data_IF_271449158650
#
_entry.id   IF_271449158650
#
_cell.length_a   1.000
_cell.length_b   1.000
_cell.length_c   1.000
_cell.angle_alpha   90.00
_cell.angle_beta   90.00
_cell.angle_gamma   90.00
#
_symmetry.space_group_name_H-M   'P 1'
#
loop_
_entity.id
_entity.type
_entity.pdbx_description
1 polymer ?
#
# COMPACT_ATOMS: atom_id res chain seq x y z
N UNK A 1 5.55 -6.97 -19.09
CA UNK A 1 4.48 -5.59 -18.62
C UNK A 1 4.97 -4.51 -17.80
N UNK A 2 4.98 -3.81 -17.90
CA UNK A 2 5.10 -2.45 -16.94
C UNK A 2 4.46 -2.99 -15.32
N UNK A 3 4.91 -2.50 -14.45
CA UNK A 3 4.42 -2.52 -12.92
C UNK A 3 3.51 -1.31 -12.21
N UNK A 4 1.82 -1.59 -12.15
CA UNK A 4 1.91 -0.31 -12.08
C UNK A 4 1.53 -0.23 -9.82
N UNK A 5 2.37 1.45 -10.24
CA UNK A 5 2.55 1.78 -8.99
C UNK A 5 1.54 2.22 -8.20
N UNK A 6 1.04 1.74 -7.00
CA UNK A 6 -0.61 2.31 -6.12
C UNK A 6 0.14 3.50 -5.09
N UNK A 7 -0.48 4.16 -5.11
CA UNK A 7 0.42 5.20 -3.59
C UNK A 7 -0.65 5.38 -3.02
N UNK A 8 -0.54 4.50 -1.32
CA UNK A 8 -1.86 4.86 -0.19
C UNK A 8 -1.28 6.86 0.17
N UNK A 9 -2.14 7.20 0.36
CA UNK A 9 -2.11 8.84 0.41
C UNK A 9 -3.30 9.18 1.37
N UNK A 10 -3.67 7.91 2.50
CA UNK A 10 -4.91 8.21 3.17
C UNK A 10 -4.93 8.66 4.56
N UNK A 11 -3.39 8.35 5.17
CA UNK A 11 -3.70 8.12 6.45
C UNK A 11 -3.20 9.89 6.93
N UNK A 12 -3.00 10.00 8.17
CA UNK A 12 -3.19 11.29 8.75
C UNK A 12 -1.84 11.44 9.82
N UNK A 13 -1.10 10.53 9.83
CA UNK A 13 0.03 10.75 10.64
C UNK A 13 -0.01 11.25 11.79
N UNK A 14 -0.87 11.00 12.29
CA UNK A 14 -1.25 11.62 14.17
C UNK A 14 0.02 11.29 15.18
N UNK A 15 0.53 10.22 14.74
CA UNK A 15 1.88 9.73 15.90
C UNK A 15 2.97 10.36 15.90
N UNK A 16 2.93 11.53 14.94
CA UNK A 16 4.22 11.95 14.94
C UNK A 16 4.09 13.15 15.80
N UNK A 17 2.83 14.11 15.94
CA UNK A 17 2.50 15.16 16.44
C UNK A 17 1.93 15.23 17.86
N UNK A 18 2.36 15.75 19.26
CA UNK A 18 2.34 15.50 20.46
C UNK A 18 0.61 16.48 20.74
N UNK A 19 0.86 17.84 19.64
CA UNK A 19 -0.90 18.58 19.79
C UNK A 19 -1.50 18.06 18.60
N UNK A 20 -2.63 17.55 18.91
CA UNK A 20 -3.45 17.39 17.89
C UNK A 20 -4.44 18.35 17.02
N UNK A 21 -4.00 19.91 17.23
CA UNK A 21 -4.79 20.96 16.66
C UNK A 21 -3.95 21.28 15.05
N UNK A 22 -2.86 20.96 14.87
CA UNK A 22 -2.14 21.64 14.04
C UNK A 22 -1.65 20.26 12.94
N UNK A 23 -2.36 19.55 12.45
CA UNK A 23 -1.93 18.65 11.71
C UNK A 23 -1.53 18.31 10.37
N UNK A 24 -0.55 19.15 9.41
CA UNK A 24 -0.27 18.40 8.61
C UNK A 24 0.31 16.90 8.78
N UNK A 25 -0.22 16.00 7.19
CA UNK A 25 -0.06 14.18 7.59
C UNK A 25 1.29 14.02 6.58
N UNK A 26 2.09 13.43 7.38
CA UNK A 26 3.19 13.20 7.52
C UNK A 26 4.24 13.41 5.72
N UNK A 27 3.20 12.58 5.36
CA UNK A 27 3.74 12.64 3.38
C UNK A 27 3.49 14.14 3.17
N UNK A 28 3.00 15.02 3.46
CA UNK A 28 2.96 16.40 2.75
C UNK A 28 4.09 17.61 3.78
N UNK A 29 4.59 17.03 4.86
CA UNK A 29 5.53 17.84 5.38
C UNK A 29 6.67 18.31 4.65
N UNK A 30 6.66 19.75 4.52
CA UNK A 30 7.94 20.50 3.91
C UNK A 30 9.51 20.17 4.56
N UNK A 31 9.78 19.78 3.93
CA UNK A 31 11.18 19.18 4.68
C UNK A 31 12.20 19.92 3.61
N UNK A 32 12.71 21.52 3.24
CA UNK A 32 13.27 22.08 2.63
C UNK A 32 12.85 22.04 1.14
N UNK A 33 11.26 22.11 0.40
CA UNK A 33 11.11 22.32 -0.75
C UNK A 33 11.05 21.25 -1.41
N UNK A 34 10.82 19.96 -0.54
CA UNK A 34 10.07 18.46 -0.73
C UNK A 34 9.45 17.84 -0.31
N UNK A 35 8.68 17.13 -0.09
CA UNK A 35 7.90 16.64 0.90
C UNK A 35 8.11 14.72 0.57
N UNK A 36 7.43 13.88 1.54
CA UNK A 36 7.71 12.14 1.30
C UNK A 36 6.75 12.06 0.15
N UNK A 37 5.74 12.54 -0.27
CA UNK A 37 4.93 12.08 -1.36
C UNK A 37 5.80 12.34 -2.88
N UNK A 38 5.97 13.34 -2.64
CA UNK A 38 7.27 13.95 -3.79
C UNK A 38 8.37 13.15 -4.22
N UNK A 39 8.94 12.48 -2.75
CA UNK A 39 9.76 11.35 -3.04
C UNK A 39 9.77 9.96 -3.24
N UNK A 40 8.07 9.74 -3.15
CA UNK A 40 7.31 8.46 -3.45
C UNK A 40 7.32 8.89 -4.94
N UNK A 41 6.77 9.70 -5.68
CA UNK A 41 6.57 9.84 -6.90
C UNK A 41 7.61 9.87 -7.80
N UNK A 42 8.68 10.55 -6.96
CA UNK A 42 10.26 10.29 -7.85
C UNK A 42 10.84 9.06 -8.14
N UNK A 43 10.16 8.27 -7.08
CA UNK A 43 10.84 6.92 -7.31
C UNK A 43 10.10 5.63 -8.16
N UNK A 44 8.91 6.16 -8.35
CA UNK A 44 8.28 5.74 -9.36
C UNK A 44 8.14 6.14 -10.81
N UNK A 45 9.16 7.03 -10.89
CA UNK A 45 9.85 7.34 -12.43
C UNK A 45 10.41 6.36 -13.35
N UNK A 46 10.86 5.51 -12.71
CA UNK A 46 11.62 4.34 -12.95
C UNK A 46 10.94 3.80 -14.25
N UNK A 47 11.59 3.52 -15.29
CA UNK A 47 10.54 3.01 -16.42
C UNK A 47 10.32 1.12 -16.07
N UNK A 48 10.63 0.74 -15.01
CA UNK A 48 9.83 -0.53 -14.75
C UNK A 48 8.46 -0.40 -14.27
N UNK A 49 8.05 1.06 -13.96
CA UNK A 49 6.77 1.45 -13.62
C UNK A 49 5.77 1.87 -14.39
N UNK A 50 4.57 1.91 -15.02
CA UNK A 50 3.48 2.27 -15.26
C UNK A 50 3.15 4.07 -14.89
N UNK A 51 2.01 4.02 -15.54
CA UNK A 51 1.73 6.13 -14.86
C UNK A 51 1.03 5.40 -13.01
N UNK A 52 0.79 6.02 -12.29
CA UNK A 52 0.50 5.98 -10.74
C UNK A 52 -0.77 5.62 -10.84
N UNK A 53 -1.56 4.95 -9.59
CA UNK A 53 -2.96 5.46 -8.93
C UNK A 53 -2.78 5.78 -7.67
N UNK A 54 -3.46 6.69 -7.25
CA UNK A 54 -3.12 7.57 -6.00
C UNK A 54 -4.35 6.92 -5.41
N UNK A 55 -4.55 6.39 -4.28
CA UNK A 55 -5.41 6.02 -3.39
C UNK A 55 -5.59 6.85 -1.98
N UNK A 56 -6.91 8.23 -2.06
CA UNK A 56 -6.63 8.74 -1.40
C UNK A 56 -8.17 9.33 -0.96
N UNK A 57 -8.28 9.98 0.18
CA UNK A 57 -9.26 10.93 0.68
C UNK A 57 -9.71 12.49 0.17
N UNK A 58 -10.93 12.97 0.37
CA UNK A 58 -11.27 14.01 -0.29
C UNK A 58 -10.26 15.67 0.73
N UNK A 59 -10.04 15.32 1.92
CA UNK A 59 -9.71 15.93 2.81
C UNK A 59 -7.99 15.97 2.09
N UNK A 60 -7.16 15.48 1.34
CA UNK A 60 -5.83 15.42 1.09
C UNK A 60 -6.20 15.33 -0.74
N UNK A 61 -6.84 15.93 -1.15
CA UNK A 61 -6.56 15.85 -3.02
C UNK A 61 -5.97 17.11 -3.40
N UNK A 62 -6.47 18.17 -2.68
CA UNK A 62 -5.32 19.34 -3.16
C UNK A 62 -4.02 19.11 -3.06
N UNK A 63 -3.20 18.51 -2.12
CA UNK A 63 -2.07 18.15 -1.55
C UNK A 63 -1.45 17.44 -2.52
N UNK A 64 -2.25 16.49 -2.81
CA UNK A 64 -2.11 15.11 -3.80
C UNK A 64 -1.56 15.75 -5.32
N UNK A 65 -2.98 16.67 -5.82
CA UNK A 65 -2.40 17.32 -6.83
C UNK A 65 -1.40 18.27 -7.03
N UNK A 66 -1.13 18.79 -6.08
CA UNK A 66 0.13 19.83 -6.11
C UNK A 66 1.29 18.81 -6.12
N UNK A 67 1.34 17.81 -4.96
CA UNK A 67 2.59 17.07 -5.43
C UNK A 67 2.68 16.38 -6.54
N UNK A 68 1.66 15.69 -7.32
CA UNK A 68 1.03 15.04 -8.63
C UNK A 68 2.35 16.10 -9.70
N UNK A 69 1.87 17.70 -9.20
CA UNK A 69 2.66 18.65 -10.31
C UNK A 69 3.85 19.07 -9.77
N UNK A 70 4.54 19.33 -8.38
CA UNK A 70 5.41 19.55 -8.58
C UNK A 70 6.69 18.24 -8.82
N UNK A 71 5.86 17.14 -8.77
CA UNK A 71 6.62 15.78 -9.26
C UNK A 71 6.93 15.71 -10.79
N UNK A 72 5.95 16.32 -11.21
CA UNK A 72 5.98 16.63 -12.94
C UNK A 72 5.50 15.21 -13.63
N UNK A 73 4.53 14.81 -12.62
CA UNK A 73 3.58 13.46 -13.32
C UNK A 73 2.65 13.58 -14.14
N UNK A 74 2.98 13.41 -15.13
CA UNK A 74 1.46 14.24 -16.37
C UNK A 74 0.61 13.53 -16.50
N UNK A 75 0.82 11.85 -16.03
CA UNK A 75 -0.58 10.86 -16.72
C UNK A 75 -0.46 9.86 -15.08
N UNK A 76 -1.82 9.82 -14.31
CA UNK A 76 -1.76 9.28 -13.20
C UNK A 76 -3.36 9.07 -13.12
N UNK A 77 -4.13 8.20 -12.10
CA UNK A 77 -5.03 8.24 -11.65
C UNK A 77 -5.68 8.41 -10.06
N UNK A 78 -6.61 9.03 -9.57
CA UNK A 78 -6.51 9.10 -8.23
C UNK A 78 -8.43 8.46 -8.00
N UNK A 79 -7.75 7.49 -7.14
CA UNK A 79 -9.24 6.79 -6.75
C UNK A 79 -9.03 7.91 -5.36
N UNK A 80 -10.97 8.29 -5.06
CA UNK A 80 -11.07 9.49 -3.92
C UNK A 80 -12.15 8.52 -2.85
N UNK A 81 -11.87 8.04 -1.98
CA UNK A 81 -11.75 7.27 -0.83
C UNK A 81 -13.29 7.97 0.31
N UNK A 82 -14.60 8.11 0.26
CA UNK A 82 -15.50 8.62 0.59
C UNK A 82 -15.55 9.09 2.32
N UNK A 83 -14.87 8.19 2.84
CA UNK A 83 -14.73 7.63 4.43
C UNK A 83 -13.31 6.66 4.66
N UNK A 84 -12.60 7.29 5.86
CA UNK A 84 -11.86 6.21 6.19
C UNK A 84 -12.05 4.86 6.38
N UNK A 85 -11.46 4.10 5.67
CA UNK A 85 -11.31 2.61 6.10
C UNK A 85 -10.07 1.40 6.76
N UNK A 86 -9.14 2.33 6.89
CA UNK A 86 -7.59 1.77 6.90
C UNK A 86 -7.66 1.18 5.52
N UNK A 87 -6.71 0.87 5.07
CA UNK A 87 -5.30 0.00 3.96
C UNK A 87 -6.21 -1.64 2.80
N UNK A 88 -6.87 -1.98 3.68
CA UNK A 88 -7.85 -3.12 3.36
C UNK A 88 -9.03 -2.65 1.81
N UNK A 89 -9.85 -1.76 2.20
CA UNK A 89 -10.86 -1.12 1.24
C UNK A 89 -9.99 0.02 0.11
N UNK A 90 -8.78 0.72 0.63
CA UNK A 90 -8.21 1.30 -0.23
C UNK A 90 -7.34 0.19 -1.34
N UNK A 91 -6.53 -0.77 -0.81
CA UNK A 91 -5.68 -1.62 -1.75
C UNK A 91 -7.12 -2.16 -2.61
N UNK A 92 -7.91 -2.52 -2.01
CA UNK A 92 -8.97 -3.37 -2.95
C UNK A 92 -9.64 -2.25 -3.80
N UNK A 93 -9.99 -1.20 -3.52
CA UNK A 93 -10.49 -0.24 -4.24
C UNK A 93 -9.59 0.33 -5.65
N UNK A 94 -8.30 0.74 -5.29
CA UNK A 94 -8.00 0.75 -6.18
C UNK A 94 -7.50 -0.55 -7.60
N UNK A 95 -7.37 -1.32 -6.72
CA UNK A 95 -7.04 -2.68 -7.71
C UNK A 95 -8.77 -2.86 -8.87
N UNK A 96 -9.55 -2.87 -7.99
CA UNK A 96 -10.78 -2.75 -8.65
C UNK A 96 -11.02 -1.99 -9.92
N UNK A 97 -10.59 -0.59 -10.09
CA UNK A 97 -10.79 -0.04 -11.18
C UNK A 97 -10.56 -0.54 -12.31
N UNK A 98 -11.61 0.17 -13.67
CA UNK A 98 -11.51 -0.88 -14.95
C UNK A 98 -10.42 -0.93 -15.79
N UNK A 99 -9.46 0.12 -15.57
CA UNK A 99 -8.43 0.45 -16.47
C UNK A 99 -7.35 -0.92 -15.76
N UNK A 100 -7.28 -1.68 -14.91
CA UNK A 100 -6.50 -2.36 -14.80
C UNK A 100 -6.36 -3.80 -15.91
N UNK A 101 -5.49 -4.32 -15.95
CA UNK A 101 -6.01 -5.85 -16.65
C UNK A 101 -5.93 -6.76 -15.22
N UNK A 102 -6.48 -7.57 -15.45
CA UNK A 102 -6.27 -8.64 -14.10
C UNK A 102 -5.22 -9.01 -13.66
N UNK A 103 -4.77 -9.58 -15.26
CA UNK A 103 -2.89 -10.06 -14.75
C UNK A 103 -2.29 -9.46 -14.60
N UNK A 104 -2.09 -8.08 -14.20
CA UNK A 104 -1.19 -7.01 -13.98
C UNK A 104 -0.68 -6.85 -12.55
N UNK A 105 0.37 -6.26 -12.64
CA UNK A 105 1.42 -6.61 -11.45
C UNK A 105 1.05 -5.09 -10.73
N UNK A 106 0.73 -5.29 -9.39
CA UNK A 106 0.61 -3.85 -8.80
C UNK A 106 1.79 -3.85 -7.69
N UNK A 107 1.81 -2.39 -7.81
CA UNK A 107 2.74 -2.04 -6.47
C UNK A 107 2.70 -1.48 -5.37
N UNK A 108 2.15 -1.33 -4.40
CA UNK A 108 1.69 -0.54 -3.15
C UNK A 108 2.69 -0.22 -2.32
N UNK A 109 2.51 1.20 -2.29
CA UNK A 109 3.88 2.15 -1.80
C UNK A 109 2.63 3.22 -0.32
N UNK A 110 3.44 2.85 0.42
CA UNK A 110 2.93 4.22 1.52
C UNK A 110 3.62 5.37 1.18
N UNK A 111 2.86 6.68 1.14
CA UNK A 111 3.35 7.86 0.57
C UNK A 111 3.90 8.49 1.69
N UNK A 112 4.66 8.23 2.85
CA UNK A 112 5.57 8.12 3.72
C UNK A 112 6.45 8.10 4.29
N UNK A 113 7.00 6.83 3.29
CA UNK A 113 8.05 6.08 3.05
C UNK A 113 9.30 6.63 2.40
N UNK A 114 10.12 6.92 3.00
CA UNK A 114 11.94 7.73 2.91
C UNK A 114 12.68 6.32 2.40
N UNK A 115 12.73 6.00 1.33
CA UNK A 115 14.03 5.41 0.35
C UNK A 115 15.53 5.35 0.12
N UNK A 116 16.24 5.49 0.56
CA UNK A 116 17.55 5.94 0.03
C UNK A 116 18.28 5.47 -1.21
N UNK A 117 18.38 4.07 -0.85
CA UNK A 117 18.96 2.86 -1.86
C UNK A 117 18.01 2.68 -3.28
N UNK A 118 17.66 3.87 -3.82
CA UNK A 118 16.20 3.50 -4.91
C UNK A 118 16.53 2.62 -5.98
N UNK A 119 17.65 2.33 -6.57
CA UNK A 119 18.33 1.51 -7.24
C UNK A 119 18.41 0.04 -7.20
N UNK A 120 18.55 -0.06 -5.77
CA UNK A 120 18.61 -1.44 -5.17
C UNK A 120 17.11 -1.73 -5.27
N UNK A 121 16.34 -0.84 -4.18
CA UNK A 121 14.93 -1.49 -4.49
C UNK A 121 14.52 -1.32 -5.93
N UNK A 122 14.51 -0.92 -6.97
CA UNK A 122 13.44 -0.78 -8.19
C UNK A 122 14.48 -2.12 -8.62
N UNK A 123 15.91 -2.62 -8.33
CA UNK A 123 16.19 -3.89 -9.01
C UNK A 123 16.17 -5.09 -8.39
N UNK A 124 15.73 -5.13 -6.66
CA UNK A 124 14.66 -6.28 -6.22
C UNK A 124 13.35 -6.65 -6.56
N UNK A 125 12.72 -5.24 -7.20
CA UNK A 125 11.27 -5.69 -7.76
C UNK A 125 11.53 -5.96 -9.18
N UNK A 126 12.25 -5.55 -10.20
CA UNK A 126 12.32 -5.97 -11.17
C UNK A 126 12.59 -7.67 -11.60
N UNK A 127 13.69 -8.22 -10.16
CA UNK A 127 14.08 -9.54 -10.06
C UNK A 127 13.05 -10.58 -10.10
N UNK A 128 11.95 -10.09 -8.82
CA UNK A 128 10.98 -10.78 -8.73
C UNK A 128 9.38 -10.72 -9.20
N UNK A 129 9.61 -9.66 -10.20
CA UNK A 129 8.27 -9.49 -11.15
C UNK A 129 7.59 -10.89 -12.16
N UNK A 130 8.43 -11.70 -12.60
CA UNK A 130 8.26 -12.74 -13.18
C UNK A 130 7.87 -13.84 -12.13
N UNK A 131 8.02 -13.89 -10.74
CA UNK A 131 7.55 -14.80 -9.77
C UNK A 131 6.07 -14.48 -9.20
N UNK A 132 5.46 -13.43 -9.55
CA UNK A 132 4.31 -13.09 -9.55
C UNK A 132 3.51 -13.90 -10.18
N UNK A 133 2.13 -14.49 -9.44
CA UNK A 133 1.07 -15.32 -9.74
C UNK A 133 -0.23 -14.79 -9.14
N UNK A 134 -1.56 -15.71 -9.52
CA UNK A 134 -2.86 -15.39 -8.75
C UNK A 134 -2.94 -15.77 -7.08
N UNK A 135 -1.28 -16.57 -6.76
CA UNK A 135 -1.19 -16.85 -5.26
C UNK A 135 -0.67 -16.16 -4.69
N UNK A 136 0.73 -15.95 -5.06
CA UNK A 136 1.61 -14.90 -4.25
C UNK A 136 1.30 -13.82 -3.62
N UNK A 137 1.54 -13.18 -2.40
CA UNK A 137 2.09 -11.82 -2.07
C UNK A 137 3.54 -11.32 -1.77
N UNK A 138 4.11 -10.61 -2.62
CA UNK A 138 5.20 -10.18 -1.85
C UNK A 138 4.94 -9.12 -0.86
N UNK A 139 5.91 -9.12 0.16
CA UNK A 139 6.26 -8.44 0.90
C UNK A 139 7.50 -7.93 1.52
N UNK A 140 7.85 -6.60 1.96
CA UNK A 140 9.43 -6.34 1.71
C UNK A 140 9.48 -5.93 3.90
N UNK A 141 10.58 -6.51 3.76
CA UNK A 141 10.95 -6.97 5.16
C UNK A 141 12.46 -5.73 5.61
N UNK A 142 12.12 -4.78 6.14
CA UNK A 142 13.12 -4.10 6.95
C UNK A 142 14.29 -4.86 8.10
N UNK A 143 15.19 -4.60 8.29
CA UNK A 143 15.82 -5.45 9.04
C UNK A 143 15.87 -4.44 10.39
N UNK A 144 15.10 -5.21 11.91
CA UNK A 144 14.44 -4.32 12.97
C UNK A 144 16.16 -3.74 13.57
N UNK A 145 15.79 -2.73 14.33
CA UNK A 145 17.44 -2.10 15.05
C UNK A 145 16.87 -1.77 16.51
N UNK A 146 15.46 -1.90 16.71
CA UNK A 146 15.25 -2.08 18.06
C UNK A 146 13.70 -2.84 18.07
N UNK A 147 13.51 -3.49 19.14
CA UNK A 147 12.28 -4.34 19.28
C UNK A 147 10.50 -3.05 19.49
N UNK A 148 9.46 -2.93 18.73
CA UNK A 148 8.85 -1.94 18.65
C UNK A 148 7.30 -2.43 18.50
N UNK A 149 6.35 -2.27 19.33
CA UNK A 149 5.25 -3.05 19.36
C UNK A 149 4.43 -2.29 18.20
N UNK A 150 4.55 -1.17 17.72
CA UNK A 150 4.06 -0.46 16.49
C UNK A 150 4.38 -0.73 15.08
N UNK A 151 4.87 -1.96 14.54
CA UNK A 151 5.16 -2.77 13.82
C UNK A 151 4.25 -3.78 13.62
N UNK A 152 4.33 -4.45 12.21
CA UNK A 152 3.97 -5.98 11.98
C UNK A 152 5.80 -6.46 11.60
N UNK A 153 5.63 -7.77 12.41
CA UNK A 153 6.35 -8.29 12.26
C UNK A 153 6.53 -9.77 11.45
N UNK A 154 7.24 -10.30 10.76
CA UNK A 154 7.39 -11.63 9.56
C UNK A 154 8.94 -12.47 9.69
N UNK A 155 8.72 -13.80 10.03
CA UNK A 155 9.77 -14.96 10.08
C UNK A 155 9.96 -15.29 8.61
N UNK A 156 11.10 -15.61 8.04
CA UNK A 156 11.14 -16.21 6.77
C UNK A 156 11.61 -17.71 6.76
N UNK A 157 11.53 -18.75 6.22
CA UNK A 157 12.44 -19.59 5.92
C UNK A 157 12.55 -19.75 3.53
N UNK A 158 13.74 -20.53 4.06
CA UNK A 158 14.70 -19.97 2.52
C UNK A 158 13.89 -21.49 2.19
N UNK A 159 13.40 -21.55 0.37
CA UNK A 159 12.68 -22.13 0.13
C UNK A 159 12.90 -22.17 -1.39
N UNK A 160 13.78 -22.89 -2.08
CA UNK A 160 15.00 -22.36 -3.02
C UNK A 160 15.55 -21.34 -3.33
N UNK A 161 15.30 -20.00 -4.49
CA UNK A 161 16.02 -19.14 -4.08
C UNK A 161 14.50 -17.81 -3.75
N UNK A 162 14.14 -18.17 -2.86
CA UNK A 162 12.61 -17.69 -2.09
C UNK A 162 12.64 -17.46 -0.73
N UNK A 163 12.67 -16.57 -0.07
CA UNK A 163 12.18 -16.36 1.24
C UNK A 163 10.66 -16.40 1.44
N UNK A 164 10.02 -17.90 1.68
CA UNK A 164 8.64 -18.13 2.12
C UNK A 164 8.37 -17.05 3.70
N UNK A 165 7.46 -16.65 3.90
CA UNK A 165 7.15 -16.07 5.02
C UNK A 165 6.53 -17.62 5.43
N UNK A 166 7.13 -17.63 7.10
CA UNK A 166 6.74 -18.88 7.88
C UNK A 166 5.39 -17.89 8.76
N UNK A 167 5.87 -16.81 9.47
CA UNK A 167 4.89 -17.15 10.33
C UNK A 167 4.77 -15.08 10.53
N UNK A 168 3.45 -14.20 10.33
CA UNK A 168 2.97 -12.83 10.26
C UNK A 168 2.25 -12.48 11.62
N UNK A 169 2.96 -11.83 12.04
CA UNK A 169 2.47 -10.47 13.61
C UNK A 169 2.34 -9.55 13.30
N UNK A 170 1.66 -9.26 13.44
CA UNK A 170 0.89 -7.83 13.67
C UNK A 170 0.79 -7.42 15.23
N UNK A 171 1.76 -6.15 15.11
CA UNK A 171 1.91 -5.30 16.31
C UNK A 171 1.92 -6.47 17.58
N UNK A 172 3.13 -7.06 18.08
CA UNK A 172 2.86 -7.90 18.88
C UNK A 172 3.91 -6.86 19.99
N UNK A 173 3.53 -7.32 21.43
CA UNK A 173 3.90 -6.86 22.76
C UNK A 173 5.51 -6.69 22.27
N UNK A 174 6.35 -6.03 23.46
CA UNK A 174 7.89 -5.77 23.38
C UNK A 174 8.30 -6.59 23.39
N UNK A 175 8.30 -7.74 24.75
CA UNK A 175 9.05 -9.15 24.62
C UNK A 175 8.64 -10.00 23.14
N UNK A 176 7.31 -10.23 22.82
CA UNK A 176 7.49 -10.87 21.54
C UNK A 176 7.93 -10.78 20.27
N UNK A 177 8.22 -9.33 20.34
CA UNK A 177 9.11 -8.38 19.22
C UNK A 177 10.55 -8.43 19.60
N UNK A 178 11.29 -8.78 20.86
CA UNK A 178 12.45 -9.11 21.15
C UNK A 178 12.91 -10.81 20.83
N UNK A 179 11.69 -11.89 20.82
CA UNK A 179 11.68 -12.84 20.66
C UNK A 179 11.92 -13.06 18.88
N UNK A 180 10.96 -12.41 18.14
CA UNK A 180 11.16 -12.45 16.64
C UNK A 180 12.35 -11.76 16.15
N UNK A 181 13.10 -10.82 16.75
CA UNK A 181 14.26 -10.28 16.30
C UNK A 181 15.55 -11.29 16.63
N UNK A 182 15.61 -11.91 18.01
CA UNK A 182 16.47 -12.77 17.86
C UNK A 182 16.51 -14.10 17.01
N UNK A 183 15.05 -14.10 16.86
CA UNK A 183 15.04 -15.06 15.44
C UNK A 183 15.00 -14.35 13.75
N UNK A 184 16.15 -14.19 13.77
CA UNK A 184 16.71 -13.07 12.34
C UNK A 184 15.38 -12.29 11.52
N UNK A 185 13.97 -12.24 12.65
CA UNK A 185 12.63 -11.29 11.90
C UNK A 185 12.75 -10.01 11.35
N UNK A 186 12.12 -9.63 10.82
CA UNK A 186 12.20 -8.52 9.59
C UNK A 186 10.33 -7.76 10.48
N UNK A 187 11.24 -6.48 10.46
CA UNK A 187 9.86 -5.44 10.03
C UNK A 187 8.87 -5.71 9.05
N UNK A 188 7.41 -5.74 8.81
CA UNK A 188 6.74 -5.48 7.62
C UNK A 188 7.01 -3.85 7.22
N UNK A 189 7.26 -3.67 5.86
CA UNK A 189 7.49 -2.28 5.85
C UNK A 189 6.19 -1.70 5.38
N UNK A 190 4.82 -2.34 5.31
CA UNK A 190 3.62 -2.14 4.70
C UNK A 190 3.54 -2.12 3.05
N UNK A 191 4.23 -2.27 2.83
CA UNK A 191 4.42 -2.24 0.89
C UNK A 191 4.42 -3.63 0.69
N UNK A 192 3.52 -3.53 -0.68
CA UNK A 192 3.05 -4.83 -1.21
C UNK A 192 3.02 -4.79 -2.70
N UNK A 193 3.71 -6.27 -3.06
CA UNK A 193 3.70 -6.78 -4.64
C UNK A 193 3.26 -7.85 -5.04
N UNK A 194 2.10 -7.46 -5.88
CA UNK A 194 0.93 -8.94 -6.23
C UNK A 194 0.18 -8.44 -7.70
N UNK A 195 -0.13 -9.54 -8.19
CA UNK A 195 -1.14 -9.17 -9.13
C UNK A 195 -2.93 -8.94 -8.61
N UNK A 196 -3.72 -8.57 -9.83
CA UNK A 196 -4.54 -7.94 -9.67
C UNK A 196 -5.76 -9.26 -9.04
N UNK A 197 -5.65 -10.33 -9.66
CA UNK A 197 -6.53 -11.15 -9.46
C UNK A 197 -5.68 -11.93 -8.30
N UNK A 198 -4.57 -12.33 -7.71
CA UNK A 198 -4.52 -12.63 -6.51
C UNK A 198 -5.04 -11.58 -5.40
N UNK A 199 -5.14 -10.20 -5.61
CA UNK A 199 -5.94 -9.62 -4.53
C UNK A 199 -7.51 -9.74 -4.55
N UNK A 200 -8.03 -9.72 -5.32
CA UNK A 200 -9.34 -10.49 -5.72
C UNK A 200 -9.54 -11.67 -5.04
N UNK A 201 -8.75 -12.47 -5.34
CA UNK A 201 -9.13 -13.99 -4.85
C UNK A 201 -9.04 -14.08 -3.40
N UNK A 202 -8.17 -13.15 -2.85
CA UNK A 202 -7.84 -13.41 -1.37
C UNK A 202 -9.03 -12.44 -0.87
N UNK A 203 -9.29 -11.38 -1.51
CA UNK A 203 -10.76 -10.51 -0.61
C UNK A 203 -11.82 -11.38 -0.73
N UNK A 204 -12.27 -12.20 -2.08
CA UNK A 204 -13.52 -12.68 -2.02
C UNK A 204 -13.21 -13.73 -1.04
N UNK A 205 -12.33 -14.62 -0.65
CA UNK A 205 -12.06 -16.07 0.51
C UNK A 205 -12.29 -15.01 2.00
N UNK A 206 -11.26 -14.05 2.24
CA UNK A 206 -10.76 -14.00 3.58
C UNK A 206 -11.94 -12.38 3.59
N UNK A 207 -12.07 -11.68 3.02
CA UNK A 207 -12.92 -10.43 3.35
C UNK A 207 -14.30 -10.40 2.33
N UNK A 208 -15.04 -11.28 2.18
CA UNK A 208 -16.23 -11.26 1.21
C UNK A 208 -17.01 -9.89 1.30
N UNK A 209 -17.58 -9.62 2.16
CA UNK A 209 -18.16 -8.16 2.86
C UNK A 209 -17.67 -7.26 1.83
N UNK A 210 -16.20 -6.90 2.15
CA UNK A 210 -15.59 -6.03 1.95
C UNK A 210 -15.51 -6.28 0.21
N UNK A 211 -14.62 -7.30 -0.58
CA UNK A 211 -14.77 -7.42 -1.85
C UNK A 211 -16.47 -6.81 -1.88
N UNK A 212 -17.40 -7.32 -1.61
CA UNK A 212 -18.61 -6.60 -2.89
C UNK A 212 -19.46 -5.27 -2.29
N UNK A 213 -18.55 -4.63 -1.47
CA UNK A 213 -18.79 -3.73 -0.91
C UNK A 213 -18.29 -2.52 -1.77
N UNK A 214 -16.23 -2.73 -1.75
CA UNK A 214 -15.97 -2.02 -2.68
C UNK A 214 -15.88 -1.80 -4.13
N UNK A 215 -16.59 -3.87 -4.85
CA UNK A 215 -16.83 -3.69 -5.74
C UNK A 215 -17.74 -3.41 -6.40
N UNK A 216 -19.16 -2.89 -5.56
CA UNK A 216 -20.47 -2.37 -5.75
C UNK A 216 -20.23 -0.12 -5.86
N UNK A 217 -19.08 -0.09 -4.95
CA UNK A 217 -18.63 0.99 -4.57
C UNK A 217 -17.64 1.59 -5.89
N UNK A 218 -16.88 0.95 -6.56
CA UNK A 218 -16.35 1.14 -7.50
C UNK A 218 -17.00 0.98 -9.18
N UNK A 219 -17.74 0.49 -9.36
CA UNK A 219 -18.63 0.04 -10.17
C UNK A 219 -19.60 1.59 -10.44
N UNK A 220 -20.56 2.01 -9.60
CA UNK A 220 -21.21 3.14 -8.94
C UNK A 220 -20.63 4.40 -9.16
N UNK A 221 -19.22 4.28 -9.61
CA UNK A 221 -18.13 5.58 -8.79
C UNK A 221 -18.33 6.43 -10.29
N UNK A 222 -18.09 7.91 -10.50
CA UNK A 222 -18.49 8.52 -11.38
C UNK A 222 -16.70 9.09 -11.94
N UNK A 223 -16.14 9.17 -12.74
CA UNK A 223 -15.16 9.45 -13.42
C UNK A 223 -15.10 11.03 -13.82
N UNK A 224 -14.16 12.00 -12.93
CA UNK A 224 -13.49 12.86 -13.72
C UNK A 224 -12.43 13.49 -13.60
N UNK A 225 -12.04 14.04 -14.23
CA UNK A 225 -10.00 14.49 -14.28
C UNK A 225 -9.23 13.68 -13.44
N UNK A 226 -9.17 12.52 -14.18
CA UNK A 226 -8.34 11.63 -13.27
C UNK A 226 -8.91 11.12 -12.24
N UNK A 227 -10.12 11.46 -11.56
CA UNK A 227 -10.62 10.83 -10.57
C UNK A 227 -11.70 10.25 -10.38
N UNK A 228 -11.50 8.96 -9.94
CA UNK A 228 -12.55 8.16 -9.79
C UNK A 228 -13.03 8.19 -8.18
N UNK A 229 -14.87 8.59 -8.10
CA UNK A 229 -14.74 9.11 -6.81
C UNK A 229 -16.10 8.39 -6.50
N UNK A 230 -15.09 7.40 -5.66
CA UNK A 230 -16.06 6.15 -5.33
C UNK A 230 -17.57 6.28 -4.45
N UNK A 231 -18.81 5.75 -4.94
CA UNK A 231 -19.76 5.60 -4.06
C UNK A 231 -19.92 5.63 -2.44
N UNK A 232 -20.40 6.77 -1.98
CA UNK A 232 -20.30 6.90 -0.43
C UNK A 232 -20.93 5.60 0.10
N UNK A 233 -22.39 5.25 -0.63
CA UNK A 233 -23.16 4.26 0.20
C UNK A 233 -23.18 3.08 0.57
N UNK A 234 -22.48 2.92 -1.02
CA UNK A 234 -21.55 1.33 -0.88
C UNK A 234 -20.20 1.25 -0.24
N UNK A 235 -19.42 2.08 -0.24
CA UNK A 235 -17.86 2.28 0.61
C UNK A 235 -18.19 2.16 2.05
N UNK A 236 -18.49 2.76 2.40
CA UNK A 236 -18.34 2.46 4.12
C UNK A 236 -18.98 1.77 4.48
N UNK A 237 -19.81 0.73 4.15
CA UNK A 237 -20.32 -1.46 4.12
C UNK A 237 -19.25 -2.08 4.55
N UNK A 238 -17.97 -1.71 3.63
CA UNK A 238 -16.84 -1.97 3.58
C UNK A 238 -16.27 -2.33 5.56
N UNK A 239 -15.51 -3.09 5.82
CA UNK A 239 -15.05 -3.76 7.30
C UNK A 239 -13.73 -2.45 7.16
N UNK A 240 -13.88 -1.50 8.20
CA UNK A 240 -12.68 -0.98 9.14
C UNK A 240 -11.72 -2.02 8.90
N UNK A 241 -10.63 -2.35 8.23
CA UNK A 241 -9.50 -2.98 8.66
C UNK A 241 -8.26 -2.99 7.67
N UNK A 242 -6.62 -3.03 8.41
CA UNK A 242 -5.44 -3.17 7.54
C UNK A 242 -5.34 -4.24 6.78
N UNK A 243 -4.65 -4.40 5.52
CA UNK A 243 -4.41 -5.30 4.77
C UNK A 243 -3.99 -6.53 5.58
N UNK A 244 -2.82 -6.17 6.21
CA UNK A 244 -2.19 -6.91 7.19
C UNK A 244 -3.14 -7.88 7.86
N UNK A 245 -3.83 -7.00 8.81
CA UNK A 245 -5.06 -8.14 8.93
C UNK A 245 -6.39 -8.53 8.89
N UNK A 246 -6.56 -8.01 7.17
CA UNK A 246 -7.49 -8.82 6.77
C UNK A 246 -7.04 -9.60 5.55
N UNK A 247 -6.02 -9.84 5.22
CA UNK A 247 -5.46 -11.13 4.50
C UNK A 247 -4.16 -11.27 5.39
N UNK A 248 -3.03 -10.82 5.05
CA UNK A 248 -1.92 -11.02 5.50
C UNK A 248 -2.02 -12.07 6.51
N UNK A 249 -2.46 -11.95 8.30
CA UNK A 249 -2.61 -12.82 8.81
C UNK A 249 -3.00 -14.29 8.48
N UNK A 250 -3.99 -13.93 7.42
CA UNK A 250 -4.92 -15.50 7.00
C UNK A 250 -4.21 -15.74 6.11
N UNK A 251 -3.35 -15.45 5.34
CA UNK A 251 -2.63 -16.03 4.13
C UNK A 251 -2.07 -17.36 4.30
N UNK A 252 -1.75 -18.30 3.72
CA UNK A 252 -1.19 -19.07 4.03
C UNK A 252 0.45 -19.49 2.48
N UNK A 253 0.26 -18.33 1.92
CA UNK A 253 1.02 -18.14 0.66
C UNK A 253 2.20 -17.04 0.98
#
# INVERSE_FOLDING_TARGET
MKIRPVILCGGAGTRLWEDKKHHQPKQFIDFGGWNLMEKTLERIKNPIFDYPIISTNNKYLSQVRRSLKNAKIKKFKIVLEPAKKNTAPAILSSALIKDIPLKQSLMYFAADHLIEKTSIFNRSIKKNVKNLDDKNIFIFGIKPTNPSSEYGYFLTKKIKNINKVSKFIEKPNILKAKQVIKKKGYWNSGMFFLRKDSIINNFKKYQPKTYKSCLLSVNKSKYKNNTYYLNKSAFIKSVEKSFDYAILEKSKN
#
